data_IF_703403734410
#
_entry.id   IF_703403734410
#
_cell.length_a   1.000
_cell.length_b   1.000
_cell.length_c   1.000
_cell.angle_alpha   90.00
_cell.angle_beta   90.00
_cell.angle_gamma   90.00
#
_symmetry.space_group_name_H-M   'P 1'
#
loop_
_entity.id
_entity.type
_entity.pdbx_description
1 polymer ?
#
# COMPACT_ATOMS: atom_id res chain seq x y z
N UNK A 1 38.56 19.94 -36.32
CA UNK A 1 38.62 19.21 -35.01
C UNK A 1 37.67 19.40 -34.01
N UNK A 2 37.00 19.18 -33.10
CA UNK A 2 36.39 17.50 -33.58
C UNK A 2 35.21 17.49 -32.62
N UNK A 3 34.38 16.45 -33.22
CA UNK A 3 32.94 15.91 -32.81
C UNK A 3 33.14 15.33 -31.14
N UNK A 4 31.62 16.13 -29.89
CA UNK A 4 30.90 15.05 -29.64
C UNK A 4 29.80 15.42 -28.89
N UNK A 5 28.77 15.64 -29.03
CA UNK A 5 27.33 15.27 -28.19
C UNK A 5 27.66 14.94 -26.73
N UNK A 6 26.20 15.28 -25.70
CA UNK A 6 24.76 15.56 -26.48
C UNK A 6 24.17 15.16 -25.07
N UNK A 7 22.97 15.42 -24.96
CA UNK A 7 21.79 14.73 -24.23
C UNK A 7 21.51 15.77 -22.78
N UNK A 8 20.62 16.09 -22.70
CA UNK A 8 19.16 15.94 -22.72
C UNK A 8 17.81 17.37 -22.16
N UNK A 9 17.39 17.42 -22.84
CA UNK A 9 16.58 18.59 -22.35
C UNK A 9 15.33 18.08 -21.21
N UNK A 10 14.88 19.11 -20.27
CA UNK A 10 13.25 19.40 -19.65
C UNK A 10 12.95 18.98 -18.64
N UNK A 11 12.84 20.13 -17.88
CA UNK A 11 11.96 21.20 -17.73
C UNK A 11 10.60 20.75 -17.32
N UNK A 12 10.15 21.67 -16.48
CA UNK A 12 8.82 22.37 -16.36
C UNK A 12 7.50 20.90 -15.54
N UNK A 13 7.70 21.33 -14.16
CA UNK A 13 6.11 22.24 -13.87
C UNK A 13 5.15 21.70 -13.04
N UNK A 14 4.68 22.07 -11.85
CA UNK A 14 3.78 22.00 -10.87
C UNK A 14 2.29 21.87 -12.18
N UNK A 15 1.19 21.05 -11.53
CA UNK A 15 0.04 21.61 -11.71
C UNK A 15 -0.56 21.13 -11.08
N UNK A 16 -1.78 21.52 -9.96
CA UNK A 16 -2.84 21.10 -8.75
C UNK A 16 -3.79 20.96 -9.80
N UNK A 17 -4.51 20.01 -9.71
CA UNK A 17 -6.12 20.04 -10.20
C UNK A 17 -6.97 18.84 -9.79
N UNK A 18 -7.87 19.73 -8.64
CA UNK A 18 -9.01 18.54 -8.00
C UNK A 18 -10.36 18.41 -9.18
N UNK A 19 -10.05 17.63 -9.80
CA UNK A 19 -11.62 17.15 -10.48
C UNK A 19 -12.52 15.98 -10.16
N UNK A 20 -13.95 16.15 -9.66
CA UNK A 20 -14.87 15.38 -9.66
C UNK A 20 -15.42 14.86 -10.27
N UNK A 21 -15.40 13.96 -11.51
CA UNK A 21 -16.45 13.47 -12.09
C UNK A 21 -16.51 11.85 -12.32
N UNK A 22 -18.48 11.34 -11.84
CA UNK A 22 -18.96 10.64 -11.86
C UNK A 22 -19.23 10.08 -13.10
N UNK A 23 -19.26 8.80 -13.16
CA UNK A 23 -19.82 7.51 -14.01
C UNK A 23 -19.25 7.09 -14.65
N UNK A 24 -19.47 5.36 -14.69
CA UNK A 24 -19.92 4.76 -15.85
C UNK A 24 -18.52 3.70 -16.07
N UNK A 25 -18.74 2.55 -16.85
CA UNK A 25 -17.81 1.70 -17.14
C UNK A 25 -16.49 1.35 -16.10
N UNK A 26 -16.72 0.48 -14.79
CA UNK A 26 -15.60 -0.19 -14.34
C UNK A 26 -15.47 -1.40 -14.96
N UNK A 27 -15.14 -1.32 -15.86
CA UNK A 27 -13.96 -2.60 -16.46
C UNK A 27 -12.68 -2.42 -15.52
N UNK A 28 -12.61 -3.61 -15.28
CA UNK A 28 -11.73 -4.37 -14.01
C UNK A 28 -10.34 -4.02 -14.33
N UNK A 29 -9.60 -2.70 -14.72
CA UNK A 29 -8.53 -3.34 -15.03
C UNK A 29 -8.03 -3.42 -13.24
N UNK A 30 -7.01 -5.07 -14.29
CA UNK A 30 -5.87 -5.62 -13.18
C UNK A 30 -4.99 -4.67 -12.68
N UNK A 31 -5.42 -4.59 -11.26
CA UNK A 31 -4.51 -3.34 -10.45
C UNK A 31 -3.63 -3.84 -10.10
N UNK A 32 -2.19 -3.88 -10.87
CA UNK A 32 -1.30 -4.60 -10.53
C UNK A 32 -0.89 -4.58 -8.70
N UNK A 33 -1.20 -5.94 -8.31
CA UNK A 33 -0.60 -5.79 -6.65
C UNK A 33 0.63 -5.87 -6.48
N UNK A 34 0.78 -5.12 -5.76
CA UNK A 34 2.22 -4.48 -5.02
C UNK A 34 3.28 -5.51 -4.59
N UNK A 35 4.06 -6.41 -4.87
CA UNK A 35 4.81 -7.51 -4.18
C UNK A 35 5.42 -6.52 -2.70
N UNK A 36 4.72 -7.35 -1.32
CA UNK A 36 5.61 -7.33 -0.43
C UNK A 36 6.29 -8.41 0.38
N UNK A 37 7.34 -7.95 0.49
CA UNK A 37 8.33 -9.40 1.26
C UNK A 37 8.36 -9.59 2.49
N UNK A 38 7.94 -10.09 3.16
CA UNK A 38 8.01 -10.50 4.84
C UNK A 38 8.54 -11.98 4.43
N UNK A 39 10.14 -11.33 5.90
CA UNK A 39 10.58 -11.82 6.31
C UNK A 39 10.19 -13.52 7.14
N UNK A 40 11.13 -14.61 7.94
CA UNK A 40 10.33 -15.47 9.11
C UNK A 40 9.88 -15.02 10.06
N UNK A 41 10.57 -13.79 10.62
CA UNK A 41 10.40 -12.64 11.60
C UNK A 41 9.05 -11.92 11.58
N UNK A 42 8.64 -11.72 10.38
CA UNK A 42 7.27 -11.02 10.51
C UNK A 42 7.64 -9.79 9.98
N UNK A 43 8.25 -9.56 9.55
CA UNK A 43 8.86 -7.82 9.05
C UNK A 43 8.91 -7.69 7.43
N UNK A 44 7.60 -6.24 6.97
CA UNK A 44 7.76 -6.58 5.71
C UNK A 44 9.21 -5.79 5.49
N UNK A 45 9.65 -5.79 4.37
CA UNK A 45 10.96 -5.85 3.61
C UNK A 45 10.75 -5.86 2.07
N UNK A 46 11.72 -4.96 1.47
CA UNK A 46 12.20 -4.77 0.23
C UNK A 46 11.50 -3.62 -0.66
N UNK A 47 11.09 -3.13 -1.31
CA UNK A 47 10.81 -1.68 -2.41
C UNK A 47 9.83 -1.16 -1.79
N UNK A 48 8.84 -1.77 -1.80
CA UNK A 48 7.06 -1.82 -1.44
C UNK A 48 7.26 -2.03 0.49
N UNK A 49 7.71 -2.03 1.00
CA UNK A 49 7.75 -1.60 2.74
C UNK A 49 7.27 -0.92 3.20
N UNK A 50 7.61 0.54 2.66
CA UNK A 50 7.26 1.73 2.69
C UNK A 50 5.45 2.03 2.90
N UNK A 51 5.28 1.70 1.29
CA UNK A 51 4.07 1.76 0.73
C UNK A 51 3.26 1.15 1.48
N UNK A 52 3.57 -0.23 2.35
CA UNK A 52 2.42 -1.22 2.63
C UNK A 52 2.59 -0.15 4.58
N UNK A 53 3.42 0.02 5.04
CA UNK A 53 3.44 0.77 6.41
C UNK A 53 2.89 1.53 5.93
N UNK A 54 2.48 2.54 4.89
CA UNK A 54 2.00 3.78 4.87
C UNK A 54 0.51 3.64 5.13
N UNK A 55 0.21 2.67 3.80
CA UNK A 55 -1.49 2.04 3.85
C UNK A 55 -1.80 1.78 4.95
N UNK A 56 -1.42 0.25 5.42
CA UNK A 56 -1.75 -0.32 6.83
C UNK A 56 -1.55 0.93 7.97
N UNK A 57 -0.87 1.63 8.31
CA UNK A 57 -0.97 3.10 9.28
C UNK A 57 -2.18 3.87 8.95
N UNK A 58 -2.67 4.09 7.63
CA UNK A 58 -3.75 4.98 7.01
C UNK A 58 -4.90 4.47 7.50
N UNK A 59 -5.01 2.72 6.88
CA UNK A 59 -6.29 2.33 7.19
C UNK A 59 -6.47 2.35 8.57
N UNK A 60 -6.18 1.50 9.93
CA UNK A 60 -5.59 1.22 10.92
C UNK A 60 -6.57 2.77 11.37
N UNK A 61 -5.73 4.08 11.14
CA UNK A 61 -5.93 5.59 11.86
C UNK A 61 -6.75 5.57 11.28
N UNK A 62 -7.61 5.77 9.95
CA UNK A 62 -8.85 6.35 9.68
C UNK A 62 -9.68 5.24 9.95
N UNK A 63 -9.90 3.86 10.05
CA UNK A 63 -11.44 3.24 10.44
C UNK A 63 -11.58 2.26 12.18
N UNK A 64 -10.07 2.78 12.91
CA UNK A 64 -10.02 1.68 14.00
C UNK A 64 -9.82 2.76 15.17
N UNK A 65 -8.12 3.64 15.09
CA UNK A 65 -7.96 4.53 16.18
C UNK A 65 -8.36 5.28 16.83
N UNK A 66 -9.92 5.64 16.52
CA UNK A 66 -10.96 6.93 17.28
C UNK A 66 -11.97 5.69 18.43
N UNK A 67 -11.51 4.40 18.11
CA UNK A 67 -11.79 3.44 19.12
C UNK A 67 -11.38 2.82 20.21
N UNK A 68 -10.91 2.20 19.36
CA UNK A 68 -9.35 1.78 20.66
C UNK A 68 -8.02 1.98 20.19
N UNK A 69 -7.69 2.13 22.20
CA UNK A 69 -6.24 2.68 22.43
C UNK A 69 -4.79 1.43 21.33
N UNK A 70 -5.23 0.23 21.20
CA UNK A 70 -4.28 -0.42 21.00
C UNK A 70 -4.84 -1.51 20.42
N UNK A 71 -3.90 -1.93 18.96
CA UNK A 71 -4.13 -2.47 17.85
C UNK A 71 -5.33 -4.57 18.55
N UNK A 72 -4.23 -4.45 19.64
CA UNK A 72 -5.07 -6.07 20.17
C UNK A 72 -6.34 -5.87 20.80
N UNK A 73 -6.95 -4.81 21.30
CA UNK A 73 -8.40 -4.67 21.67
C UNK A 73 -9.75 -4.02 20.78
N UNK A 74 -9.28 -4.13 19.63
CA UNK A 74 -9.94 -3.85 17.91
C UNK A 74 -10.50 -5.16 17.66
N UNK A 75 -11.60 -5.57 17.50
CA UNK A 75 -12.89 -6.77 17.06
C UNK A 75 -11.70 -6.85 15.89
N UNK A 76 -12.05 -8.71 15.87
CA UNK A 76 -11.42 -9.04 14.73
C UNK A 76 -12.28 -8.87 12.96
N UNK A 77 -13.68 -8.07 13.45
CA UNK A 77 -13.98 -7.69 12.17
C UNK A 77 -13.60 -6.42 11.49
N UNK A 78 -12.38 -5.84 12.51
CA UNK A 78 -12.26 -4.47 11.58
C UNK A 78 -10.58 -4.54 11.37
N UNK A 79 -10.01 -5.27 11.92
CA UNK A 79 -8.50 -6.07 11.65
C UNK A 79 -8.92 -7.02 9.88
N UNK A 80 -10.15 -7.74 9.94
CA UNK A 80 -10.10 -8.10 8.70
C UNK A 80 -10.61 -6.77 7.40
N UNK A 81 -11.23 -6.12 7.79
CA UNK A 81 -11.35 -4.96 7.33
C UNK A 81 -10.31 -4.80 6.76
N UNK A 82 -9.41 -4.32 7.25
CA UNK A 82 -7.93 -3.57 7.22
C UNK A 82 -7.34 -4.44 6.51
N UNK A 83 -7.18 -6.18 6.56
CA UNK A 83 -6.93 -6.93 5.70
C UNK A 83 -6.76 -6.86 4.45
N UNK A 84 -8.58 -7.34 3.92
CA UNK A 84 -9.29 -7.29 2.84
C UNK A 84 -8.55 -5.84 2.03
N UNK A 85 -8.60 -4.65 2.33
CA UNK A 85 -8.09 -3.55 1.83
C UNK A 85 -6.83 -3.71 1.73
N UNK A 86 -6.02 -3.86 2.32
CA UNK A 86 -4.67 -4.07 2.16
C UNK A 86 -4.04 -5.32 1.15
N UNK A 87 -5.07 -6.47 1.11
CA UNK A 87 -4.87 -7.61 0.09
C UNK A 87 -5.56 -7.51 -1.43
N UNK A 88 -6.20 -6.40 -1.72
CA UNK A 88 -6.91 -5.78 -3.01
C UNK A 88 -5.09 -4.61 -3.64
N UNK A 89 -4.68 -4.33 -2.94
CA UNK A 89 -3.48 -3.50 -3.24
C UNK A 89 -2.08 -4.07 -3.18
N UNK A 90 -2.37 -5.36 -2.58
CA UNK A 90 -0.51 -6.17 -2.10
C UNK A 90 -0.78 -7.23 -2.37
N UNK A 91 0.42 -8.10 -2.61
CA UNK A 91 0.62 -8.88 -3.01
C UNK A 91 1.60 -9.62 -1.72
N UNK A 92 2.12 -11.04 -1.20
CA UNK A 92 2.53 -11.43 -0.39
C UNK A 92 3.33 -12.40 -0.90
N UNK A 93 5.23 -12.41 -0.90
CA UNK A 93 5.74 -13.47 -0.92
C UNK A 93 5.10 -15.10 -0.03
N UNK A 94 4.46 -14.62 0.51
CA UNK A 94 4.06 -15.98 1.53
C UNK A 94 2.41 -16.00 1.65
N UNK A 95 2.01 -17.12 1.75
CA UNK A 95 0.22 -16.88 2.24
C UNK A 95 -0.01 -15.89 2.99
N UNK A 96 -1.28 -15.16 2.62
CA UNK A 96 -1.53 -13.79 3.22
C UNK A 96 -1.61 -14.63 5.24
N UNK A 97 -2.17 -15.38 5.46
CA UNK A 97 -2.81 -16.09 6.39
C UNK A 97 -1.18 -16.21 7.65
N UNK A 98 -0.22 -16.67 6.65
CA UNK A 98 0.79 -16.51 7.78
C UNK A 98 1.46 -15.21 7.86
N UNK A 99 1.46 -13.98 6.67
CA UNK A 99 1.56 -12.59 6.48
C UNK A 99 1.21 -12.09 8.43
N UNK A 100 -0.33 -12.32 8.08
CA UNK A 100 -0.99 -11.80 8.89
C UNK A 100 -0.42 -12.21 10.28
N UNK A 101 -0.12 -13.84 10.96
CA UNK A 101 -0.36 -13.63 11.78
C UNK A 101 1.41 -13.02 12.28
N UNK A 102 1.93 -13.26 11.54
CA UNK A 102 3.23 -12.45 11.63
C UNK A 102 3.63 -10.86 11.90
N UNK A 103 3.01 -9.95 11.14
CA UNK A 103 2.44 -8.66 11.57
C UNK A 103 1.60 -8.28 12.20
N UNK A 104 0.43 -9.10 12.98
CA UNK A 104 -0.48 -8.58 13.98
C UNK A 104 0.34 -9.11 15.48
N UNK A 105 1.31 -10.07 15.47
CA UNK A 105 2.36 -10.23 16.91
C UNK A 105 2.87 -9.13 17.33
N UNK A 106 3.13 -8.33 16.89
CA UNK A 106 3.73 -6.22 17.28
C UNK A 106 3.19 -5.34 18.11
#
# INVERSE_FOLDING_TARGET
IGEVQSWLEKSTTHSVSCESNASHDTESVPVEKLLVMVTTCGKAVGPNRAKFHSQAGHYIKYKISLFFPEWKEVDQHFKDAVWNKLTTEFKFNIPVTLARIHLEKR
#
